data_IF_523441171348
#
_entry.id   IF_523441171348
#
_cell.length_a   1.000
_cell.length_b   1.000
_cell.length_c   1.000
_cell.angle_alpha   90.00
_cell.angle_beta   90.00
_cell.angle_gamma   90.00
#
_symmetry.space_group_name_H-M   'P 1'
#
loop_
_entity.id
_entity.type
_entity.pdbx_description
1 polymer ?
#
# COMPACT_ATOMS: atom_id res chain seq x y z
N UNK A 1 -0.34 27.87 -22.97
CA UNK A 1 -1.55 27.10 -22.17
C UNK A 1 -1.79 28.81 -21.26
N UNK A 2 -2.71 28.74 -21.16
CA UNK A 2 -2.85 29.65 -19.45
C UNK A 2 -2.85 29.20 -18.75
N UNK A 3 -2.85 29.27 -17.63
CA UNK A 3 -3.16 28.94 -16.04
C UNK A 3 -4.40 29.30 -15.53
N UNK A 4 -5.03 28.71 -15.19
CA UNK A 4 -6.44 29.26 -14.83
C UNK A 4 -6.75 29.00 -13.43
N UNK A 5 -6.92 29.11 -12.19
CA UNK A 5 -6.45 28.51 -10.76
C UNK A 5 -7.70 28.06 -10.51
N UNK A 6 -9.01 28.60 -10.87
CA UNK A 6 -10.41 28.70 -10.58
C UNK A 6 -10.68 27.11 -11.11
N UNK A 7 -10.43 26.57 -11.89
CA UNK A 7 -10.60 25.39 -12.31
C UNK A 7 -10.57 24.48 -11.51
N UNK A 8 -9.20 24.37 -10.65
CA UNK A 8 -8.81 23.17 -9.40
C UNK A 8 -10.03 22.98 -8.31
N UNK A 9 -10.50 24.66 -8.09
CA UNK A 9 -12.27 24.57 -7.01
C UNK A 9 -13.11 23.92 -7.55
N UNK A 10 -13.50 23.62 -9.44
CA UNK A 10 -14.62 23.25 -9.83
C UNK A 10 -14.69 21.26 -10.27
N UNK A 11 -15.20 20.79 -9.32
CA UNK A 11 -15.36 19.70 -8.61
C UNK A 11 -15.97 19.08 -9.99
N UNK A 12 -16.93 19.89 -10.71
CA UNK A 12 -17.34 19.27 -11.93
C UNK A 12 -16.35 18.89 -13.53
N UNK A 13 -15.54 19.87 -13.62
CA UNK A 13 -14.58 20.29 -14.24
C UNK A 13 -13.55 19.13 -14.07
N UNK A 14 -13.26 19.38 -12.88
CA UNK A 14 -12.23 18.07 -12.22
C UNK A 14 -12.15 16.69 -13.12
N UNK A 15 -13.99 15.97 -12.57
CA UNK A 15 -14.20 14.95 -12.74
C UNK A 15 -14.23 15.28 -14.23
N UNK A 16 -14.74 15.50 -14.88
CA UNK A 16 -14.60 15.58 -16.47
C UNK A 16 -13.20 15.18 -17.16
N UNK A 17 -12.16 15.91 -16.45
CA UNK A 17 -10.89 15.94 -16.35
C UNK A 17 -10.05 15.02 -16.27
N UNK A 18 -10.95 13.85 -15.45
CA UNK A 18 -10.16 12.43 -14.79
C UNK A 18 -11.24 11.46 -15.17
N UNK A 19 -11.53 11.12 -16.40
CA UNK A 19 -12.30 9.69 -16.45
C UNK A 19 -12.06 8.69 -15.69
N UNK A 20 -11.40 8.65 -15.29
CA UNK A 20 -10.03 7.30 -14.70
C UNK A 20 -10.59 7.69 -12.98
N UNK A 21 -10.58 8.74 -12.49
CA UNK A 21 -11.51 8.55 -11.23
C UNK A 21 -10.16 8.54 -10.15
N UNK A 22 -8.81 9.07 -10.54
CA UNK A 22 -7.45 8.88 -10.46
C UNK A 22 -7.40 10.05 -9.29
N UNK A 23 -7.97 11.53 -9.11
CA UNK A 23 -8.12 12.42 -8.68
C UNK A 23 -8.57 12.14 -7.18
N UNK A 24 -9.62 11.35 -7.09
CA UNK A 24 -10.28 11.18 -5.92
C UNK A 24 -10.09 9.65 -4.97
N UNK A 25 -9.45 8.73 -6.27
CA UNK A 25 -8.55 7.87 -5.70
C UNK A 25 -7.34 8.18 -4.80
N UNK A 26 -6.49 8.98 -5.28
CA UNK A 26 -5.42 9.67 -4.51
C UNK A 26 -5.72 10.01 -3.00
N UNK A 27 -6.70 11.00 -3.49
CA UNK A 27 -7.44 11.97 -2.44
C UNK A 27 -7.94 11.22 -1.05
N UNK A 28 -7.96 10.31 -1.41
CA UNK A 28 -9.38 9.08 -0.69
C UNK A 28 -7.95 8.37 0.18
N UNK A 29 -6.57 8.25 0.06
CA UNK A 29 -5.50 7.55 0.03
C UNK A 29 -5.12 7.20 1.65
N UNK A 30 -5.43 8.44 2.41
CA UNK A 30 -5.46 8.72 3.66
C UNK A 30 -6.76 7.68 4.72
N UNK A 31 -7.45 7.82 3.89
CA UNK A 31 -8.87 7.27 4.75
C UNK A 31 -8.55 5.28 4.42
N UNK A 32 -7.66 5.09 3.27
CA UNK A 32 -7.75 3.85 2.51
C UNK A 32 -6.76 2.89 3.69
N UNK A 33 -5.92 3.90 4.16
CA UNK A 33 -4.89 3.74 5.40
C UNK A 33 -5.63 3.18 6.36
N UNK A 34 -6.53 4.34 6.92
CA UNK A 34 -7.37 3.94 8.59
C UNK A 34 -8.10 3.00 8.20
N UNK A 35 -9.00 2.65 7.05
CA UNK A 35 -9.47 1.42 6.59
C UNK A 35 -8.54 -0.12 7.40
N UNK A 36 -7.01 0.39 6.46
CA UNK A 36 -6.28 -0.52 6.17
C UNK A 36 -5.72 -1.15 7.75
N UNK A 37 -5.63 0.03 8.47
CA UNK A 37 -4.77 -0.40 9.80
C UNK A 37 -6.65 -0.92 11.16
N UNK A 38 -7.58 0.05 10.71
CA UNK A 38 -8.32 -0.64 11.36
C UNK A 38 -8.52 -2.49 10.87
N UNK A 39 -8.35 -2.87 9.70
CA UNK A 39 -8.63 -4.04 9.44
C UNK A 39 -7.62 -5.05 10.28
N UNK A 40 -6.78 -4.83 10.25
CA UNK A 40 -5.35 -5.63 10.73
C UNK A 40 -5.04 -5.42 12.26
N UNK A 41 -6.13 -4.47 12.82
CA UNK A 41 -6.37 -4.18 14.34
C UNK A 41 -7.36 -5.35 14.51
N UNK A 42 -8.65 -5.64 13.94
CA UNK A 42 -10.13 -6.14 13.99
C UNK A 42 -9.39 -7.98 13.37
N UNK A 43 -8.35 -8.11 12.57
CA UNK A 43 -8.05 -9.55 12.27
C UNK A 43 -6.63 -10.11 13.34
N UNK A 44 -6.44 -9.22 14.17
CA UNK A 44 -5.65 -9.49 15.74
C UNK A 44 -3.91 -9.95 15.00
N UNK A 45 -3.69 -9.40 13.72
CA UNK A 45 -2.05 -9.13 13.73
C UNK A 45 -1.28 -8.94 14.71
N UNK A 46 -1.31 -8.52 15.81
CA UNK A 46 -0.64 -8.05 16.51
C UNK A 46 -0.19 -9.69 17.39
N UNK A 47 -1.41 -10.46 17.33
CA UNK A 47 -1.35 -12.09 17.90
C UNK A 47 0.04 -12.89 17.25
N UNK A 48 0.44 -12.90 16.10
CA UNK A 48 1.92 -13.23 15.88
C UNK A 48 2.61 -12.74 16.80
N UNK A 49 2.87 -11.26 17.25
CA UNK A 49 3.98 -11.01 18.44
C UNK A 49 4.41 -12.34 19.40
N UNK A 50 3.08 -13.05 19.53
CA UNK A 50 3.01 -14.21 20.81
C UNK A 50 3.59 -15.29 20.09
N UNK A 51 4.45 -15.57 18.86
CA UNK A 51 4.72 -17.20 17.81
C UNK A 51 6.34 -16.64 17.99
N UNK A 52 7.02 -15.91 18.77
CA UNK A 52 8.35 -15.71 18.67
C UNK A 52 8.52 -15.17 17.56
N UNK A 53 9.92 -14.93 16.91
CA UNK A 53 10.72 -14.24 15.61
C UNK A 53 10.28 -15.10 14.49
N UNK A 54 9.93 -14.96 13.40
CA UNK A 54 9.73 -16.01 12.30
C UNK A 54 11.21 -15.39 11.34
N UNK A 55 11.77 -16.46 10.81
CA UNK A 55 12.99 -16.80 10.17
C UNK A 55 12.89 -15.69 9.09
N UNK A 56 12.09 -15.35 8.12
CA UNK A 56 12.19 -14.52 7.12
C UNK A 56 10.62 -14.51 6.85
N UNK A 57 10.36 -13.26 6.49
CA UNK A 57 8.97 -12.80 5.74
C UNK A 57 9.00 -12.61 4.44
N UNK A 58 7.92 -13.45 3.55
CA UNK A 58 7.93 -13.39 2.51
C UNK A 58 6.49 -12.72 1.64
N UNK A 59 6.50 -11.85 1.00
CA UNK A 59 5.56 -10.86 0.45
C UNK A 59 5.03 -11.51 -0.69
N UNK A 60 4.01 -12.34 -1.25
CA UNK A 60 3.91 -12.59 -2.40
C UNK A 60 2.57 -12.27 -2.93
N UNK A 61 3.51 -10.98 -3.97
CA UNK A 61 1.98 -10.23 -4.53
C UNK A 61 2.94 -10.05 -6.05
N UNK A 62 1.52 -9.95 -7.21
CA UNK A 62 2.19 -9.19 -8.63
C UNK A 62 1.68 -7.76 -8.75
N UNK A 63 2.08 -7.23 -9.76
CA UNK A 63 1.96 -6.33 -9.98
C UNK A 63 2.23 -5.16 -9.08
N UNK A 64 1.11 -4.03 -8.66
CA UNK A 64 1.37 -3.27 -7.47
C UNK A 64 1.51 -4.11 -6.12
N UNK A 65 0.74 -4.90 -5.96
CA UNK A 65 0.57 -5.74 -4.65
C UNK A 65 2.07 -6.07 -4.57
N UNK A 66 3.06 -6.40 -5.65
CA UNK A 66 4.17 -6.47 -5.23
C UNK A 66 5.52 -5.57 -4.98
N UNK A 67 5.10 -4.44 -5.01
CA UNK A 67 5.56 -2.72 -4.71
C UNK A 67 5.46 -3.07 -3.28
N UNK A 68 4.46 -3.11 -2.70
CA UNK A 68 4.57 -3.52 -0.94
C UNK A 68 5.57 -3.67 0.03
N UNK A 69 5.94 -5.08 -1.14
CA UNK A 69 6.69 -5.99 -0.12
C UNK A 69 8.26 -5.15 -0.65
N UNK A 70 8.42 -4.56 -1.48
CA UNK A 70 9.71 -3.71 -1.79
C UNK A 70 9.96 -2.38 -0.44
N UNK A 71 8.80 -1.86 -0.19
CA UNK A 71 7.97 -0.99 0.62
C UNK A 71 8.49 -1.18 2.20
N UNK A 72 8.08 -2.54 2.47
CA UNK A 72 8.41 -3.24 3.55
C UNK A 72 9.39 -3.71 4.24
N UNK A 73 10.60 -4.07 2.95
CA UNK A 73 11.92 -4.38 2.75
C UNK A 73 12.62 -3.12 3.12
N UNK A 74 11.94 -1.73 2.44
CA UNK A 74 13.01 -0.48 2.42
C UNK A 74 12.89 0.44 4.09
N UNK A 75 11.32 -0.08 4.11
CA UNK A 75 11.25 1.03 5.51
C UNK A 75 11.63 -0.10 7.18
N UNK A 76 11.68 -1.14 6.87
CA UNK A 76 11.71 -2.18 7.75
C UNK A 76 13.54 -2.95 7.91
N UNK A 77 13.92 -2.48 6.76
CA UNK A 77 14.56 -3.68 6.39
C UNK A 77 16.28 -3.25 7.17
N UNK A 78 16.57 -2.63 7.96
CA UNK A 78 17.72 -2.06 8.55
C UNK A 78 17.16 -1.93 10.00
N UNK A 79 15.92 -2.20 10.40
CA UNK A 79 15.95 -2.34 11.77
C UNK A 79 15.06 -3.67 12.12
N UNK A 80 14.95 -4.69 11.37
CA UNK A 80 14.67 -5.75 11.62
C UNK A 80 15.66 -7.32 11.73
N UNK A 81 15.61 -7.62 12.25
CA UNK A 81 16.92 -8.63 11.90
C UNK A 81 16.64 -9.78 11.29
N UNK A 82 15.81 -9.92 10.32
CA UNK A 82 15.20 -11.10 9.35
C UNK A 82 14.86 -10.86 7.70
N UNK A 83 15.28 -11.34 7.49
CA UNK A 83 15.57 -11.28 5.21
C UNK A 83 13.58 -10.90 5.71
N UNK A 84 13.45 -9.76 4.41
CA UNK A 84 12.16 -9.53 3.81
C UNK A 84 12.15 -9.48 2.50
N UNK A 85 11.72 -11.12 2.24
CA UNK A 85 11.45 -11.09 0.19
C UNK A 85 10.16 -11.27 -0.36
N UNK A 86 10.00 -10.23 -1.13
CA UNK A 86 8.70 -9.88 -2.21
C UNK A 86 9.46 -10.96 -3.34
N UNK A 87 8.27 -12.07 -3.39
CA UNK A 87 7.63 -12.93 -4.51
C UNK A 87 7.02 -12.52 -5.40
N UNK A 88 7.26 -11.99 -6.76
CA UNK A 88 6.63 -11.83 -7.90
C UNK A 88 6.50 -12.73 -9.26
N UNK A 89 5.87 -13.68 -8.48
CA UNK A 89 5.66 -15.09 -9.58
C UNK A 89 4.97 -16.07 -9.29
N UNK A 90 3.72 -16.52 -9.59
CA UNK A 90 3.19 -17.28 -9.56
C UNK A 90 3.72 -18.63 -9.09
N UNK A 91 4.94 -19.24 -8.73
CA UNK A 91 5.65 -19.68 -7.93
C UNK A 91 5.11 -19.78 -6.34
N UNK A 92 4.93 -20.83 -5.94
CA UNK A 92 4.90 -21.16 -4.29
C UNK A 92 6.55 -20.95 -3.75
N UNK A 93 6.42 -20.42 -2.86
CA UNK A 93 7.76 -20.50 -1.61
C UNK A 93 8.16 -22.29 -1.59
N UNK A 94 9.08 -21.97 -2.32
CA UNK A 94 9.59 -23.94 -1.76
C UNK A 94 11.10 -24.23 -1.59
#
# INVERSE_FOLDING_TARGET
MTWEPARLDDQHHLGEADPGGMLLAVASSAAQVRTGHRAAVEAGVDRLSGQGRPRAVVVAGMGEAGVVGDLLAAVCGNGVPLPIVTLRSYQLPG
#
